data_IF_957198877976
#
_entry.id   IF_957198877976
#
_cell.length_a   1.000
_cell.length_b   1.000
_cell.length_c   1.000
_cell.angle_alpha   90.00
_cell.angle_beta   90.00
_cell.angle_gamma   90.00
#
_symmetry.space_group_name_H-M   'P 1'
#
loop_
_entity.id
_entity.type
_entity.pdbx_description
1 polymer ?
#
# COMPACT_ATOMS: atom_id res chain seq x y z
N UNK A 1 10.49 14.16 -14.89
CA UNK A 1 8.93 13.81 -13.91
C UNK A 1 9.01 13.35 -12.76
N UNK A 2 9.17 14.30 -11.56
CA UNK A 2 8.74 13.83 -10.41
C UNK A 2 7.42 12.65 -10.40
N UNK A 3 7.82 11.64 -10.49
CA UNK A 3 6.69 10.43 -10.51
C UNK A 3 6.43 9.67 -9.39
N UNK A 4 5.00 9.80 -8.19
CA UNK A 4 4.92 9.41 -7.46
C UNK A 4 4.42 7.94 -7.69
N UNK A 5 5.26 6.43 -6.66
CA UNK A 5 4.63 5.62 -6.84
C UNK A 5 3.68 4.92 -5.57
N UNK A 6 2.45 4.91 -6.23
CA UNK A 6 1.80 4.23 -4.63
C UNK A 6 2.31 2.87 -3.92
N UNK A 7 2.13 2.71 -3.20
CA UNK A 7 2.78 1.55 -2.32
C UNK A 7 1.67 0.90 -1.75
N UNK A 8 0.55 -0.17 -1.93
CA UNK A 8 -0.44 -0.29 -0.77
C UNK A 8 0.51 -1.69 -0.23
N UNK A 9 0.68 -1.84 1.24
CA UNK A 9 1.42 -3.03 1.84
C UNK A 9 0.34 -3.37 2.42
N UNK A 10 -0.13 -5.08 2.64
CA UNK A 10 -1.08 -5.79 3.20
C UNK A 10 -0.32 -6.15 4.03
N UNK A 11 -1.05 -6.32 5.02
CA UNK A 11 0.05 -6.23 6.23
C UNK A 11 -1.03 -7.39 7.21
N UNK A 12 -0.18 -8.23 7.74
CA UNK A 12 -1.37 -9.49 8.93
C UNK A 12 -1.50 -9.02 10.09
N UNK A 13 -2.66 -9.15 10.37
CA UNK A 13 -3.40 -8.58 11.66
C UNK A 13 -2.40 -8.43 13.48
N UNK A 14 -1.38 -9.58 12.84
CA UNK A 14 -0.06 -9.82 14.49
C UNK A 14 0.84 -8.59 13.74
N UNK A 15 0.98 -8.18 12.82
CA UNK A 15 2.11 -7.07 13.24
C UNK A 15 1.48 -5.75 13.08
N UNK A 16 2.04 -4.66 14.06
CA UNK A 16 1.27 -3.66 14.25
C UNK A 16 1.72 -2.63 12.71
N UNK A 17 0.51 -1.64 12.78
CA UNK A 17 0.53 -0.83 12.06
C UNK A 17 2.40 -0.13 11.85
N UNK A 18 3.33 0.62 12.86
CA UNK A 18 4.17 1.25 12.42
C UNK A 18 5.99 -0.01 11.93
N UNK A 19 5.47 -1.70 12.15
CA UNK A 19 6.19 -2.55 11.73
C UNK A 19 5.90 -2.96 10.58
N UNK A 20 4.65 -3.02 10.16
CA UNK A 20 4.36 -3.71 8.95
C UNK A 20 5.36 -2.00 7.60
N UNK A 21 6.62 -3.20 7.10
CA UNK A 21 7.17 -2.32 6.05
C UNK A 21 7.16 -3.28 4.66
N UNK A 22 7.74 -3.66 4.05
CA UNK A 22 7.64 -3.65 2.47
C UNK A 22 8.81 -4.99 2.74
N UNK A 23 9.62 -5.59 3.72
CA UNK A 23 9.96 -6.98 4.09
C UNK A 23 9.37 -7.33 5.04
N UNK A 24 8.15 -7.12 5.42
CA UNK A 24 7.09 -7.64 6.58
C UNK A 24 5.98 -7.86 6.31
N UNK A 25 5.72 -7.33 5.36
CA UNK A 25 3.92 -7.33 4.13
C UNK A 25 4.06 -8.85 3.77
N UNK A 26 2.64 -9.08 3.81
CA UNK A 26 2.16 -10.31 3.54
C UNK A 26 2.49 -10.15 1.58
N UNK A 27 2.07 -9.08 0.82
CA UNK A 27 1.91 -8.55 -0.20
C UNK A 27 2.17 -7.12 -0.20
N UNK A 28 2.67 -6.77 -1.05
CA UNK A 28 3.28 -5.56 -1.76
C UNK A 28 2.75 -5.01 -3.17
N UNK A 29 1.66 -4.40 -3.70
CA UNK A 29 0.98 -4.04 -4.26
C UNK A 29 1.58 -2.62 -4.95
N UNK A 30 2.21 -2.06 -5.81
CA UNK A 30 2.47 -0.75 -6.30
C UNK A 30 1.61 -0.38 -7.43
N UNK A 31 1.55 1.00 -8.18
CA UNK A 31 0.74 1.81 -8.61
C UNK A 31 1.74 3.16 -8.84
N UNK A 32 1.49 3.68 -9.96
CA UNK A 32 1.14 4.50 -10.28
C UNK A 32 0.54 6.34 -9.74
N UNK A 33 0.89 7.32 -9.53
CA UNK A 33 0.66 8.50 -8.60
C UNK A 33 0.82 9.59 -9.56
N UNK A 34 0.22 10.75 -9.74
CA UNK A 34 0.13 12.04 -10.41
C UNK A 34 0.33 12.97 -9.40
N UNK A 35 -0.13 12.89 -7.92
CA UNK A 35 -0.09 13.68 -7.32
C UNK A 35 -0.07 12.82 -5.67
N UNK A 36 0.34 13.63 -4.75
CA UNK A 36 0.32 13.15 -3.07
C UNK A 36 -1.10 12.80 -2.82
N UNK A 37 -1.88 13.58 -2.91
CA UNK A 37 -2.89 13.65 -2.52
C UNK A 37 -3.69 12.03 -3.25
N UNK A 38 -3.60 12.03 -4.88
CA UNK A 38 -4.21 11.02 -5.07
C UNK A 38 -3.33 9.37 -4.65
N UNK A 39 -2.23 9.53 -4.17
CA UNK A 39 -1.76 8.46 -3.57
C UNK A 39 -2.29 8.02 -2.58
N UNK A 40 -2.26 8.70 -1.24
CA UNK A 40 -3.12 8.61 -0.31
C UNK A 40 -3.95 7.38 -0.36
N UNK A 41 -5.07 8.14 -1.53
CA UNK A 41 -6.38 7.59 -1.74
C UNK A 41 -6.11 6.25 -2.81
N UNK A 42 -5.21 5.82 -3.52
CA UNK A 42 -5.24 4.69 -4.22
C UNK A 42 -5.05 3.83 -3.87
N UNK A 43 -4.27 3.61 -2.68
CA UNK A 43 -3.89 2.37 -1.82
C UNK A 43 -4.92 1.46 -1.73
N UNK A 44 -5.78 1.77 -0.70
CA UNK A 44 -7.01 0.66 -0.71
C UNK A 44 -7.59 0.36 -2.21
N UNK A 45 -7.65 1.30 -2.85
CA UNK A 45 -7.81 0.64 -4.02
C UNK A 45 -7.52 -0.12 -4.90
N UNK A 46 -6.35 0.36 -4.76
CA UNK A 46 -4.95 -1.02 -5.67
C UNK A 46 -5.22 -2.07 -4.91
N UNK A 47 -5.33 -2.46 -3.45
CA UNK A 47 -5.44 -3.20 -2.80
C UNK A 47 -6.44 -4.19 -3.29
N UNK A 48 -7.62 -3.66 -3.27
CA UNK A 48 -9.03 -4.30 -3.42
C UNK A 48 -9.18 -4.79 -5.04
N UNK A 49 -8.42 -4.01 -6.29
CA UNK A 49 -8.11 -4.54 -7.00
C UNK A 49 -7.50 -5.94 -7.94
N UNK A 50 -6.16 -5.84 -6.78
CA UNK A 50 -5.60 -6.70 -6.88
C UNK A 50 -6.10 -8.39 -6.40
N UNK A 51 -7.41 -8.23 -5.59
CA UNK A 51 -8.34 -9.16 -4.77
C UNK A 51 -8.20 -9.38 -3.84
N UNK A 52 -7.20 -8.46 -2.89
CA UNK A 52 -7.40 -7.96 -1.54
C UNK A 52 -9.10 -8.01 -0.83
N UNK A 53 -9.58 -8.78 0.41
CA UNK A 53 -11.01 -8.56 0.77
C UNK A 53 -10.86 -8.42 2.04
N UNK A 54 -9.65 -8.09 2.75
CA UNK A 54 -9.46 -7.99 4.55
C UNK A 54 -9.85 -9.12 5.61
N UNK A 55 -9.63 -10.25 4.86
CA UNK A 55 -9.17 -11.58 5.51
C UNK A 55 -8.32 -11.85 6.24
N UNK A 56 -8.60 -12.51 7.44
CA UNK A 56 -7.96 -12.82 8.66
C UNK A 56 -7.40 -11.34 9.12
N UNK A 57 -7.74 -10.15 9.37
CA UNK A 57 -7.99 -9.45 9.55
C UNK A 57 -7.03 -8.36 9.36
N UNK A 58 -6.10 -8.81 8.15
CA UNK A 58 -4.87 -8.35 7.49
C UNK A 58 -5.92 -6.70 7.28
N UNK A 59 -4.75 -5.85 6.75
CA UNK A 59 -5.28 -4.68 6.74
C UNK A 59 -4.02 -3.73 5.98
N UNK A 60 -4.26 -2.53 4.98
CA UNK A 60 -3.85 -2.25 3.97
C UNK A 60 -3.23 -0.90 4.81
N UNK A 61 -1.71 -0.79 4.57
CA UNK A 61 -0.53 -0.06 4.68
C UNK A 61 -0.42 1.31 3.62
N UNK A 62 -0.95 2.46 2.99
CA UNK A 62 -0.32 2.94 2.02
C UNK A 62 1.12 3.58 2.60
N UNK A 63 1.63 3.63 1.78
CA UNK A 63 2.91 4.97 1.65
C UNK A 63 3.12 5.44 -0.12
N UNK A 64 3.39 6.33 -0.03
CA UNK A 64 4.08 7.21 -1.11
C UNK A 64 5.20 7.68 -1.02
N UNK A 65 5.91 7.06 -2.39
CA UNK A 65 7.26 7.06 -3.03
C UNK A 65 7.36 8.26 -3.78
N UNK A 66 8.83 8.72 -3.88
CA UNK A 66 9.14 9.86 -4.84
C UNK A 66 10.17 9.20 -5.62
N UNK A 67 9.35 8.30 -6.99
CA UNK A 67 10.54 7.98 -7.96
C UNK A 67 11.48 9.34 -8.23
N UNK A 68 13.03 8.76 -8.03
CA UNK A 68 13.91 9.89 -8.37
C UNK A 68 14.12 9.10 -9.86
#
# INVERSE_FOLDING_TARGET
>A
MNSIVVVALICAASVQTPDCSRETALDVITGPAHTLQECLIQGPVLAANAGFKGEDGAYVKTRCEQKH
#
